data_IF_808677491241
#
_entry.id   IF_808677491241
#
_cell.length_a   1.000
_cell.length_b   1.000
_cell.length_c   1.000
_cell.angle_alpha   90.00
_cell.angle_beta   90.00
_cell.angle_gamma   90.00
#
_symmetry.space_group_name_H-M   'P 1'
#
loop_
_entity.id
_entity.type
_entity.pdbx_description
1 polymer ?
#
# COMPACT_ATOMS: atom_id res chain seq x y z
N UNK A 1 -14.81 8.65 -1.29
CA UNK A 1 -14.96 7.61 -1.39
C UNK A 1 -13.92 6.74 -2.13
N UNK A 2 -14.37 4.95 -1.60
CA UNK A 2 -13.20 4.27 -2.84
C UNK A 2 -13.09 4.39 -4.23
N UNK A 3 -11.95 4.41 -4.77
CA UNK A 3 -12.14 4.75 -6.16
C UNK A 3 -12.29 3.68 -6.98
N UNK A 4 -12.31 2.39 -6.35
CA UNK A 4 -13.03 1.35 -7.26
C UNK A 4 -14.01 0.47 -6.84
N UNK A 5 -14.73 0.55 -7.72
CA UNK A 5 -16.45 -0.44 -7.62
C UNK A 5 -16.26 -1.48 -6.47
N UNK A 6 -17.44 -2.17 -5.88
CA UNK A 6 -16.94 -3.15 -5.22
C UNK A 6 -17.35 -4.34 -6.52
N UNK A 7 -16.58 -5.45 -6.12
CA UNK A 7 -16.34 -6.55 -6.67
C UNK A 7 -15.06 -6.40 -7.22
N UNK A 8 -14.78 -5.41 -7.60
CA UNK A 8 -13.01 -5.35 -8.38
C UNK A 8 -12.25 -4.16 -7.62
N UNK A 9 -12.33 -4.29 -6.52
CA UNK A 9 -11.13 -3.70 -5.40
C UNK A 9 -10.53 -4.93 -5.30
N UNK A 10 -9.19 -3.83 -4.28
CA UNK A 10 -7.86 -4.82 -3.88
C UNK A 10 -8.23 -5.85 -3.07
N UNK A 11 -9.42 -6.36 -2.25
CA UNK A 11 -9.58 -7.09 -1.13
C UNK A 11 -9.98 -8.52 -2.53
N UNK A 12 -10.89 -8.33 -3.66
CA UNK A 12 -11.06 -9.35 -4.08
C UNK A 12 -10.02 -9.50 -5.36
N UNK A 13 -8.97 -8.63 -5.87
CA UNK A 13 -7.63 -9.15 -6.53
C UNK A 13 -7.09 -10.03 -5.50
N UNK A 14 -6.39 -9.60 -4.27
CA UNK A 14 -5.84 -10.08 -3.03
C UNK A 14 -6.27 -12.08 -2.71
N UNK A 15 -7.76 -11.96 -3.08
CA UNK A 15 -8.78 -13.24 -2.56
C UNK A 15 -8.28 -13.75 -4.04
N UNK A 16 -8.35 -13.43 -5.50
CA UNK A 16 -7.91 -14.26 -6.46
C UNK A 16 -6.89 -14.43 -6.57
N UNK A 17 -5.84 -14.34 -6.23
CA UNK A 17 -4.40 -14.05 -6.41
C UNK A 17 -4.07 -15.48 -5.31
N UNK A 18 -3.33 -16.74 -6.32
CA UNK A 18 -2.79 -17.95 -5.58
C UNK A 18 -1.49 -16.82 -4.75
N UNK A 19 -0.82 -18.02 -3.83
CA UNK A 19 0.05 -17.84 -2.95
C UNK A 19 1.49 -17.66 -3.96
N UNK A 20 2.24 -16.78 -3.25
CA UNK A 20 2.57 -16.42 -2.40
C UNK A 20 1.65 -14.85 -2.91
N UNK A 21 1.23 -14.19 -2.03
CA UNK A 21 0.37 -13.12 -1.81
C UNK A 21 0.48 -12.48 -0.48
N UNK A 22 0.24 -10.84 -0.61
CA UNK A 22 0.29 -10.28 0.58
C UNK A 22 -0.65 -8.68 0.37
N UNK A 23 -1.36 -8.23 1.62
CA UNK A 23 -2.23 -7.35 1.30
C UNK A 23 -2.49 -6.29 2.63
N UNK A 24 -1.49 -5.37 2.33
CA UNK A 24 -1.67 -4.46 3.35
C UNK A 24 -2.30 -3.46 2.59
N UNK A 25 -2.93 -2.67 4.13
CA UNK A 25 -3.62 -1.31 3.72
C UNK A 25 -3.02 -0.10 4.61
N UNK A 26 -2.97 1.10 3.55
CA UNK A 26 -3.15 2.52 4.64
C UNK A 26 -4.64 2.81 4.52
N UNK A 27 -4.39 2.58 5.60
CA UNK A 27 -5.78 3.13 5.82
C UNK A 27 -5.77 4.64 6.00
N UNK A 28 -4.77 5.25 6.62
CA UNK A 28 -5.35 6.97 6.73
C UNK A 28 -4.99 8.07 5.68
N UNK A 29 -4.76 6.70 4.58
CA UNK A 29 -4.22 7.12 2.91
C UNK A 29 -5.09 7.11 1.86
N UNK A 30 -4.90 7.81 0.41
CA UNK A 30 -6.28 7.10 -0.45
C UNK A 30 -5.22 7.32 -1.79
N UNK A 31 -5.83 7.26 -2.67
CA UNK A 31 -4.55 7.06 -4.18
C UNK A 31 -4.08 7.80 -4.42
N UNK A 32 -4.51 9.17 -4.30
CA UNK A 32 -3.22 10.45 -5.08
C UNK A 32 -2.38 10.63 -4.16
N UNK A 33 -2.07 10.04 -2.77
CA UNK A 33 -1.31 9.93 -1.40
C UNK A 33 -0.25 9.54 -1.94
N UNK A 34 -0.10 8.58 -3.06
CA UNK A 34 1.03 8.01 -3.75
C UNK A 34 1.79 8.39 -4.60
N UNK A 35 1.18 9.76 -4.81
CA UNK A 35 2.25 10.47 -6.17
C UNK A 35 2.85 11.55 -5.22
N UNK A 36 3.78 12.00 -6.10
CA UNK A 36 4.69 13.26 -5.93
C UNK A 36 3.95 14.03 -5.30
N UNK A 37 4.24 15.17 -4.38
CA UNK A 37 4.05 16.47 -4.12
C UNK A 37 3.85 17.37 -5.13
N UNK A 38 4.39 17.76 -5.57
CA UNK A 38 4.39 18.30 -6.94
C UNK A 38 3.72 17.72 -7.99
N UNK A 39 2.64 17.52 -8.17
CA UNK A 39 1.72 17.02 -9.66
C UNK A 39 1.71 18.02 -10.40
N UNK A 40 2.06 18.39 -11.49
CA UNK A 40 2.09 19.47 -11.80
C UNK A 40 0.89 19.22 -13.21
N UNK A 41 -0.26 20.38 -13.06
CA UNK A 41 -1.62 20.79 -14.12
C UNK A 41 -2.95 20.41 -12.82
N UNK A 42 -3.96 20.75 -13.93
CA UNK A 42 -5.31 21.18 -12.95
C UNK A 42 -6.07 19.77 -13.10
N UNK A 43 -5.60 18.53 -13.59
CA UNK A 43 -5.82 17.27 -13.09
C UNK A 43 -5.33 16.66 -11.57
N UNK A 44 -4.54 17.30 -11.27
CA UNK A 44 -3.78 16.89 -9.87
C UNK A 44 -4.62 17.41 -8.86
N UNK A 45 -5.00 18.89 -9.05
CA UNK A 45 -5.85 18.98 -7.73
C UNK A 45 -7.11 18.56 -8.23
N UNK A 46 -8.21 18.76 -9.40
CA UNK A 46 -9.16 17.89 -9.90
C UNK A 46 -9.40 16.49 -9.10
N UNK A 47 -8.57 15.52 -9.54
CA UNK A 47 -8.78 13.62 -8.37
C UNK A 47 -8.46 14.02 -7.27
N UNK A 48 -7.67 14.76 -6.41
CA UNK A 48 -7.97 15.07 -4.79
C UNK A 48 -9.21 15.23 -4.52
N UNK A 49 -9.94 15.91 -5.16
CA UNK A 49 -11.61 16.25 -4.33
C UNK A 49 -12.74 14.60 -4.80
N UNK A 50 -11.58 13.96 -5.58
CA UNK A 50 -12.94 12.67 -5.94
C UNK A 50 -12.49 11.28 -5.33
N UNK A 51 -11.13 11.09 -4.51
CA UNK A 51 -11.21 10.21 -3.43
C UNK A 51 -11.03 10.65 -1.98
N UNK A 52 -10.42 9.40 -0.94
CA UNK A 52 -10.11 9.77 0.37
C UNK A 52 -8.37 10.57 -0.34
N UNK A 53 -8.09 11.75 0.56
CA UNK A 53 -7.12 11.83 0.65
C UNK A 53 -7.02 11.63 2.21
N UNK A 54 -5.50 11.71 2.70
CA UNK A 54 -4.66 11.03 4.09
C UNK A 54 -4.51 12.95 4.43
N UNK A 55 -4.29 12.51 6.05
CA UNK A 55 -4.20 13.62 6.81
C UNK A 55 -2.95 13.45 7.23
N UNK A 56 -2.29 12.62 6.67
CA UNK A 56 -1.02 12.46 6.94
C UNK A 56 0.34 12.91 5.95
N UNK A 57 1.83 13.21 5.95
CA UNK A 57 2.35 13.87 5.00
C UNK A 57 2.69 12.54 3.81
N UNK A 58 2.07 12.81 2.50
CA UNK A 58 2.21 11.79 1.42
C UNK A 58 3.13 10.89 1.32
N UNK A 59 4.58 11.29 1.50
CA UNK A 59 5.99 10.69 2.12
C UNK A 59 5.78 9.78 2.99
N UNK A 60 5.34 9.73 3.59
CA UNK A 60 4.69 8.38 4.58
C UNK A 60 4.02 7.26 3.87
N UNK A 61 3.11 7.27 2.79
CA UNK A 61 2.31 6.50 2.16
C UNK A 61 3.24 5.89 0.93
N UNK A 62 4.42 7.09 -0.05
CA UNK A 62 5.35 6.44 -0.78
C UNK A 62 6.69 5.46 -0.01
N UNK A 63 7.12 5.81 0.88
CA UNK A 63 8.23 5.28 1.64
C UNK A 63 7.43 3.64 2.07
N UNK A 64 6.55 4.30 2.64
CA UNK A 64 5.30 2.58 3.30
C UNK A 64 5.49 1.48 2.23
N UNK A 65 4.81 1.98 1.07
CA UNK A 65 4.24 1.01 -0.18
C UNK A 65 5.93 0.66 -0.54
N UNK A 66 6.44 1.33 -1.27
CA UNK A 66 8.21 1.40 -2.09
C UNK A 66 8.72 0.16 -0.88
N UNK A 67 8.60 0.88 0.52
CA UNK A 67 9.50 -0.68 1.58
C UNK A 67 8.77 -1.93 1.35
N UNK A 68 7.52 -1.99 1.35
CA UNK A 68 6.90 -3.18 1.14
C UNK A 68 7.26 -4.06 0.42
N UNK A 69 6.75 -3.40 -1.33
CA UNK A 69 7.11 -4.06 -2.56
C UNK A 69 8.48 -4.40 -2.17
N UNK A 70 9.51 -3.53 -1.82
CA UNK A 70 10.89 -4.26 -1.70
C UNK A 70 11.43 -5.54 -1.10
N UNK A 71 10.50 -5.08 0.31
CA UNK A 71 10.78 -6.30 1.38
C UNK A 71 10.32 -7.82 0.57
N UNK A 72 9.38 -7.81 -0.08
CA UNK A 72 8.09 -8.69 -0.48
C UNK A 72 9.21 -9.39 -1.45
N UNK A 73 9.82 -8.54 -2.76
CA UNK A 73 10.48 -8.93 -3.73
C UNK A 73 11.84 -9.80 -3.35
N UNK A 74 12.47 -8.89 -1.78
CA UNK A 74 13.76 -9.54 -1.61
C UNK A 74 14.03 -10.63 -1.06
N UNK A 75 12.49 -10.88 -0.19
CA UNK A 75 12.08 -12.01 0.12
C UNK A 75 12.15 -13.34 -0.84
N UNK A 76 11.24 -13.10 -1.42
CA UNK A 76 11.19 -14.17 -2.66
C UNK A 76 11.95 -14.67 -3.96
N UNK A 77 12.61 -13.19 -4.72
CA UNK A 77 13.76 -13.47 -5.26
C UNK A 77 15.28 -13.68 -5.13
N UNK A 78 15.36 -12.91 -3.83
CA UNK A 78 16.51 -13.11 -3.28
C UNK A 78 16.61 -13.76 -1.87
N UNK A 79 15.92 -14.20 -1.42
CA UNK A 79 15.81 -15.26 -0.17
C UNK A 79 16.11 -14.54 0.96
N UNK A 80 16.20 -12.96 0.92
CA UNK A 80 16.07 -11.84 1.93
C UNK A 80 14.89 -11.46 2.60
N UNK A 81 14.74 -12.77 4.33
CA UNK A 81 13.34 -12.63 4.79
C UNK A 81 13.14 -11.39 5.83
N UNK A 82 14.27 -11.20 6.48
CA UNK A 82 14.61 -10.23 7.56
C UNK A 82 13.40 -8.75 7.21
N UNK A 83 13.57 -8.31 6.14
CA UNK A 83 12.79 -6.90 6.35
C UNK A 83 10.84 -7.70 6.16
N UNK A 84 10.79 -8.06 5.50
CA UNK A 84 9.41 -8.93 5.29
C UNK A 84 8.86 -9.64 6.79
N UNK A 85 9.63 -10.02 7.16
CA UNK A 85 9.40 -10.83 8.62
C UNK A 85 9.06 -9.72 9.83
N UNK A 86 9.72 -8.58 9.83
CA UNK A 86 9.53 -7.44 10.58
C UNK A 86 8.67 -6.59 10.48
N UNK A 87 8.25 -6.85 9.27
CA UNK A 87 7.37 -5.97 8.82
C UNK A 87 6.00 -6.75 9.28
N UNK A 88 5.47 -8.03 8.71
CA UNK A 88 4.44 -8.80 9.47
C UNK A 88 4.47 -9.19 11.00
N UNK A 89 5.25 -9.23 11.33
CA UNK A 89 5.86 -9.28 12.86
C UNK A 89 5.12 -7.70 13.31
N UNK A 90 5.48 -7.09 13.27
CA UNK A 90 5.40 -5.55 14.11
C UNK A 90 4.82 -4.63 12.58
N UNK A 91 3.52 -4.73 12.06
CA UNK A 91 3.47 -3.40 11.01
C UNK A 91 3.67 -2.09 11.43
N UNK A 92 4.12 -1.84 12.68
CA UNK A 92 3.88 -0.35 13.27
C UNK A 92 4.96 0.35 12.68
N UNK A 93 6.23 -0.48 12.16
CA UNK A 93 7.38 -0.06 11.85
C UNK A 93 7.31 0.78 10.67
N UNK A 94 6.48 0.56 9.76
CA UNK A 94 5.85 1.29 8.64
C UNK A 94 5.60 2.82 9.32
N UNK A 95 6.31 3.51 7.92
CA UNK A 95 5.59 5.13 8.40
C UNK A 95 4.30 5.74 8.34
N UNK A 96 3.51 4.81 7.42
CA UNK A 96 1.96 4.67 7.47
C UNK A 96 1.33 3.42 8.23
N UNK A 97 0.21 3.90 8.97
CA UNK A 97 -0.67 2.81 9.61
C UNK A 97 -1.02 1.89 8.18
N UNK A 98 -0.93 -0.13 8.93
CA UNK A 98 -1.08 -1.05 8.03
C UNK A 98 -2.36 -1.40 8.58
N UNK A 99 -3.57 -1.51 7.86
CA UNK A 99 -4.65 -2.81 9.06
C UNK A 99 -5.82 -2.75 7.20
N UNK A 100 -5.79 -3.70 6.97
CA UNK A 100 -5.36 -4.84 7.25
C UNK A 100 -3.99 -5.07 6.97
N UNK A 101 -3.53 -6.20 7.90
CA UNK A 101 -2.18 -6.98 7.28
C UNK A 101 -2.15 -8.26 7.01
N UNK A 102 -2.66 -8.95 5.86
CA UNK A 102 -2.49 -10.31 5.19
C UNK A 102 -1.40 -11.02 4.54
N UNK A 103 -0.89 -11.92 5.13
CA UNK A 103 -0.09 -12.57 4.27
C UNK A 103 -0.50 -14.24 4.10
N UNK A 104 -0.58 -14.77 2.97
CA UNK A 104 -0.13 -16.21 2.59
C UNK A 104 0.93 -16.49 1.92
N UNK A 105 1.76 -17.29 2.82
CA UNK A 105 3.15 -17.62 1.70
C UNK A 105 3.26 -18.56 0.59
N UNK A 106 4.24 -18.92 0.01
CA UNK A 106 3.85 -19.31 -1.23
C UNK A 106 3.68 -21.60 -0.96
#
# INVERSE_FOLDING_TARGET
MPCASDGVNHKEFYNECKPPRAHFVTTDYGHMDMLDDDTPGIMGNMMKCMCKNGTGPMDFMRRTVGGLVVAFLRAYLNDQWKDLNAILADPSIAPAKLDPVEYLPA
#
